data_IF_043463412977
#
_entry.id   IF_043463412977
#
_cell.length_a   1.000
_cell.length_b   1.000
_cell.length_c   1.000
_cell.angle_alpha   90.00
_cell.angle_beta   90.00
_cell.angle_gamma   90.00
#
_symmetry.space_group_name_H-M   'P 1'
#
loop_
_entity.id
_entity.type
_entity.pdbx_description
1 polymer ?
#
# COMPACT_ATOMS: atom_id res chain seq x y z
N UNK A 1 -19.68 36.26 -39.16
CA UNK A 1 -18.61 35.49 -38.51
C UNK A 1 -18.83 35.94 -36.65
N UNK A 2 -18.40 37.51 -36.49
CA UNK A 2 -18.09 37.65 -35.05
C UNK A 2 -19.33 37.24 -34.43
N UNK A 3 -20.42 37.38 -34.76
CA UNK A 3 -21.85 36.95 -33.76
C UNK A 3 -21.43 35.42 -33.19
N UNK A 4 -21.64 34.74 -34.23
CA UNK A 4 -21.52 33.23 -34.01
C UNK A 4 -20.18 32.73 -32.86
N UNK A 5 -19.27 33.49 -33.01
CA UNK A 5 -18.41 32.92 -32.06
C UNK A 5 -18.56 34.02 -30.80
N UNK A 6 -19.32 34.85 -30.51
CA UNK A 6 -19.80 35.13 -29.57
C UNK A 6 -20.41 34.62 -28.66
N UNK A 7 -21.77 33.99 -29.22
CA UNK A 7 -22.73 33.15 -28.72
C UNK A 7 -22.10 31.90 -28.43
N UNK A 8 -21.47 30.51 -29.10
CA UNK A 8 -20.66 30.05 -28.10
C UNK A 8 -20.01 30.48 -27.56
N UNK A 9 -18.93 31.47 -27.05
CA UNK A 9 -18.28 31.88 -26.06
C UNK A 9 -19.18 32.05 -24.65
N UNK A 10 -20.33 32.77 -25.22
CA UNK A 10 -21.16 32.70 -24.01
C UNK A 10 -21.83 31.45 -23.66
N UNK A 11 -22.57 30.81 -24.50
CA UNK A 11 -22.51 29.45 -23.79
C UNK A 11 -21.50 28.58 -23.27
N UNK A 12 -19.99 28.32 -23.47
CA UNK A 12 -19.25 28.29 -22.42
C UNK A 12 -18.87 28.98 -21.38
N UNK A 13 -19.05 30.02 -21.55
CA UNK A 13 -19.23 30.57 -20.49
C UNK A 13 -20.34 30.01 -19.13
N UNK A 14 -21.65 30.19 -20.08
CA UNK A 14 -23.04 29.97 -18.64
C UNK A 14 -22.40 28.36 -18.71
N UNK A 15 -22.00 27.29 -19.27
CA UNK A 15 -21.26 26.00 -19.00
C UNK A 15 -20.40 25.50 -18.31
N UNK A 16 -19.53 26.53 -17.80
CA UNK A 16 -18.40 26.77 -17.11
C UNK A 16 -18.79 27.19 -15.77
N UNK A 17 -19.75 28.37 -16.11
CA UNK A 17 -20.38 28.66 -15.03
C UNK A 17 -21.43 28.23 -13.91
N UNK A 18 -22.32 26.88 -14.60
CA UNK A 18 -23.02 26.06 -14.37
C UNK A 18 -22.34 24.87 -13.80
N UNK A 19 -20.93 24.72 -14.07
CA UNK A 19 -20.55 23.66 -13.71
C UNK A 19 -19.97 24.41 -12.26
N UNK A 20 -19.23 24.85 -12.39
CA UNK A 20 -18.34 25.79 -11.17
C UNK A 20 -19.44 25.34 -9.82
N UNK A 21 -20.66 26.32 -10.10
CA UNK A 21 -21.90 26.07 -9.06
C UNK A 21 -22.20 24.65 -8.88
N UNK A 22 -22.48 23.66 -9.71
CA UNK A 22 -22.76 22.39 -9.77
C UNK A 22 -21.47 21.34 -8.68
N UNK A 23 -20.21 22.18 -8.95
CA UNK A 23 -19.39 21.43 -8.40
C UNK A 23 -18.94 22.37 -7.08
N UNK A 24 -19.63 22.77 -6.34
CA UNK A 24 -19.23 23.66 -5.10
C UNK A 24 -17.90 24.29 -5.25
N UNK A 25 -17.51 24.97 -6.07
CA UNK A 25 -16.03 25.26 -6.09
C UNK A 25 -16.01 26.65 -5.21
N UNK A 26 -15.35 26.47 -4.01
CA UNK A 26 -14.71 27.82 -3.04
C UNK A 26 -13.41 27.97 -3.14
N UNK A 27 -12.73 28.17 -3.84
CA UNK A 27 -11.26 28.74 -3.59
C UNK A 27 -10.46 29.23 -2.32
N UNK A 28 -11.59 30.36 -1.64
CA UNK A 28 -11.27 30.06 -0.11
C UNK A 28 -11.15 29.06 1.03
N UNK A 29 -11.63 28.28 1.10
CA UNK A 29 -11.86 27.10 1.80
C UNK A 29 -10.23 26.30 1.24
N UNK A 30 -9.68 26.23 0.40
CA UNK A 30 -8.60 25.73 0.37
C UNK A 30 -7.07 26.31 0.82
N UNK A 31 -7.60 27.74 0.81
CA UNK A 31 -6.12 28.61 1.82
C UNK A 31 -6.88 28.55 3.47
N UNK A 32 -7.98 28.48 3.79
CA UNK A 32 -8.24 28.55 5.07
C UNK A 32 -8.11 27.33 5.98
N UNK A 33 -8.41 26.37 4.93
CA UNK A 33 -8.46 24.71 5.76
C UNK A 33 -6.84 23.97 5.55
N UNK A 34 -5.97 25.16 4.84
CA UNK A 34 -4.98 23.98 4.40
C UNK A 34 -3.92 23.87 5.64
N UNK A 35 -4.53 24.31 6.72
CA UNK A 35 -3.44 24.18 8.18
C UNK A 35 -3.91 22.68 9.00
N UNK A 36 -5.02 22.17 8.49
CA UNK A 36 -5.40 20.65 8.73
C UNK A 36 -4.58 19.58 8.18
N UNK A 37 -3.90 20.16 6.98
CA UNK A 37 -3.57 18.98 6.11
C UNK A 37 -2.04 19.51 6.35
N UNK A 38 -1.24 20.67 6.65
CA UNK A 38 0.08 20.59 6.74
C UNK A 38 1.01 19.61 7.60
N UNK A 39 -0.29 18.96 8.84
CA UNK A 39 0.58 17.79 9.63
C UNK A 39 0.74 16.41 8.51
N UNK A 40 -0.46 16.13 7.77
CA UNK A 40 -0.38 15.14 7.42
C UNK A 40 0.73 14.69 6.29
N UNK A 41 1.14 15.66 5.31
CA UNK A 41 1.47 16.33 4.56
C UNK A 41 2.79 16.16 5.09
N UNK A 42 3.53 16.89 6.20
CA UNK A 42 4.65 16.38 6.71
C UNK A 42 5.00 15.19 7.32
N UNK A 43 4.14 14.23 7.85
CA UNK A 43 4.36 13.25 7.82
C UNK A 43 4.30 12.37 6.84
N UNK A 44 3.55 12.23 5.84
CA UNK A 44 3.70 11.47 4.42
C UNK A 44 5.42 11.80 4.28
N UNK A 45 6.07 13.40 4.55
CA UNK A 45 7.10 13.37 3.88
C UNK A 45 8.24 12.53 4.46
N UNK A 46 8.14 12.50 5.82
CA UNK A 46 8.89 11.63 6.80
C UNK A 46 8.90 9.75 6.62
N UNK A 47 9.52 9.31 5.57
CA UNK A 47 9.12 8.14 5.40
C UNK A 47 9.70 7.06 6.61
N UNK A 48 9.24 6.26 7.03
CA UNK A 48 9.83 5.46 8.05
C UNK A 48 10.51 4.44 7.72
N UNK A 49 12.05 4.87 7.44
CA UNK A 49 12.58 3.71 6.91
C UNK A 49 13.33 3.24 7.90
N UNK A 50 13.75 3.32 8.49
CA UNK A 50 15.05 3.42 9.33
C UNK A 50 14.74 3.07 11.12
N UNK A 51 14.90 2.12 11.86
CA UNK A 51 14.64 2.22 13.22
C UNK A 51 15.73 1.79 13.57
N UNK A 52 15.80 1.51 15.08
CA UNK A 52 16.75 1.30 15.96
C UNK A 52 16.48 0.47 17.28
N UNK A 53 16.76 -0.53 17.29
CA UNK A 53 15.98 -2.31 17.92
C UNK A 53 15.57 -1.61 19.80
N UNK A 54 14.91 -1.14 20.48
CA UNK A 54 14.09 -0.83 21.33
C UNK A 54 14.48 -1.35 22.02
N UNK A 55 15.79 -1.93 23.07
CA UNK A 55 15.16 -2.53 24.17
C UNK A 55 14.84 -2.07 25.47
N UNK A 56 13.96 -2.81 26.11
CA UNK A 56 12.96 -2.45 27.24
C UNK A 56 13.51 -4.05 28.41
N UNK A 57 14.15 -3.21 29.61
CA UNK A 57 14.29 -3.44 30.60
C UNK A 57 12.79 -2.83 31.92
N UNK A 58 12.72 -4.53 32.04
CA UNK A 58 11.27 -3.66 33.23
C UNK A 58 11.97 -4.66 34.45
N UNK A 59 11.93 -3.70 35.70
CA UNK A 59 11.71 -4.95 36.87
C UNK A 59 10.42 -4.32 37.24
N UNK A 60 10.40 -5.70 38.65
CA UNK A 60 9.30 -5.49 39.18
C UNK A 60 9.57 -5.89 40.83
N UNK A 61 8.46 -5.35 41.63
CA UNK A 61 8.64 -5.53 43.19
C UNK A 61 7.78 -5.79 43.93
N UNK A 62 7.67 -6.67 44.28
CA UNK A 62 5.98 -6.85 45.41
C UNK A 62 5.91 -5.84 46.35
N UNK A 63 4.64 -5.22 46.80
CA UNK A 63 4.34 -4.71 47.88
C UNK A 63 3.01 -4.73 48.15
N UNK A 64 3.05 -5.45 49.65
CA UNK A 64 1.33 -5.53 50.49
C UNK A 64 0.90 -4.18 50.53
N UNK A 65 -0.45 -4.10 50.34
CA UNK A 65 -1.18 -3.30 51.51
C UNK A 65 -2.05 -3.48 52.35
N UNK A 66 -1.26 -4.06 53.11
CA UNK A 66 -1.50 -4.38 54.76
C UNK A 66 -0.54 -4.31 56.06
N UNK A 67 -0.60 -4.11 57.35
CA UNK A 67 0.31 -4.12 57.95
C UNK A 67 0.38 -5.78 58.66
N UNK A 68 0.27 -6.56 57.81
CA UNK A 68 0.52 -8.20 58.35
C UNK A 68 2.27 -8.11 57.88
N UNK A 69 2.48 -8.72 58.72
CA UNK A 69 4.28 -9.06 59.25
C UNK A 69 4.76 -10.07 58.18
N UNK A 70 3.83 -10.20 57.09
CA UNK A 70 4.79 -11.54 55.54
C UNK A 70 5.54 -10.31 55.11
N UNK A 71 6.61 -10.39 55.70
CA UNK A 71 7.37 -9.81 54.73
C UNK A 71 7.75 -10.68 52.98
N UNK A 72 7.32 -9.65 51.97
CA UNK A 72 7.63 -10.86 50.71
C UNK A 72 9.29 -11.31 51.06
N UNK A 73 9.01 -12.68 50.87
CA UNK A 73 10.38 -12.95 50.76
C UNK A 73 11.05 -12.95 49.61
N UNK A 74 12.30 -11.90 49.76
CA UNK A 74 13.06 -11.30 48.79
C UNK A 74 13.86 -12.61 48.28
N UNK A 75 13.78 -13.05 47.14
CA UNK A 75 14.50 -13.84 46.11
C UNK A 75 16.07 -12.78 45.84
N UNK A 76 16.74 -13.59 46.72
CA UNK A 76 18.25 -13.14 46.32
C UNK A 76 18.80 -13.07 44.97
N UNK A 77 18.36 -12.30 43.93
CA UNK A 77 18.55 -12.12 42.44
C UNK A 77 19.70 -11.12 42.38
N UNK A 78 20.94 -11.93 41.64
CA UNK A 78 22.36 -11.20 41.32
C UNK A 78 21.88 -10.06 39.67
N UNK A 79 20.67 -10.42 39.51
CA UNK A 79 20.17 -8.84 38.31
C UNK A 79 19.67 -7.48 38.74
N UNK A 80 18.96 -7.53 37.91
CA UNK A 80 18.36 -6.07 37.90
C UNK A 80 17.51 -5.66 38.70
N UNK A 81 17.29 -5.25 39.99
CA UNK A 81 16.15 -5.20 41.09
C UNK A 81 15.79 -3.82 41.39
N UNK A 82 14.48 -3.97 42.16
CA UNK A 82 14.19 -2.57 42.88
C UNK A 82 13.93 -2.95 44.37
N UNK A 83 14.68 -2.04 44.65
CA UNK A 83 14.69 -2.10 46.64
C UNK A 83 13.91 -0.79 46.56
N UNK A 84 12.39 -1.40 47.51
CA UNK A 84 11.52 -0.08 48.55
C UNK A 84 12.35 -0.02 49.98
N UNK A 85 11.95 0.68 50.03
CA UNK A 85 12.09 1.30 51.73
C UNK A 85 11.24 0.54 53.01
N UNK A 86 10.11 0.17 51.93
CA UNK A 86 9.08 -0.57 53.06
C UNK A 86 8.02 -1.88 51.86
N UNK A 87 8.39 -2.92 52.25
CA UNK A 87 7.58 -3.60 51.18
C UNK A 87 6.24 -3.65 51.66
N UNK A 88 5.62 -3.11 52.84
CA UNK A 88 4.09 -3.06 53.12
C UNK A 88 3.61 -1.48 53.71
N UNK A 89 2.50 -0.85 53.83
CA UNK A 89 2.10 0.25 54.04
C UNK A 89 0.56 0.17 53.54
N UNK A 90 0.35 1.37 53.91
CA UNK A 90 -1.04 2.07 53.80
C UNK A 90 -1.58 3.02 52.22
N UNK A 91 -2.19 3.49 52.09
CA UNK A 91 -2.92 4.74 50.81
C UNK A 91 -1.75 6.16 51.26
N UNK A 92 -1.14 6.13 50.70
CA UNK A 92 -0.84 7.70 51.01
C UNK A 92 0.61 7.67 51.64
N UNK A 93 1.38 6.70 52.29
CA UNK A 93 2.49 6.39 52.87
C UNK A 93 3.92 6.77 51.47
N UNK A 94 4.74 7.88 51.98
CA UNK A 94 5.61 7.79 51.60
C UNK A 94 7.09 6.71 51.45
N UNK A 95 7.46 6.13 49.94
CA UNK A 95 8.33 5.05 49.75
C UNK A 95 9.45 5.25 49.08
N UNK A 96 10.58 4.88 49.06
CA UNK A 96 11.77 5.51 48.86
C UNK A 96 12.15 3.88 47.38
N UNK A 97 12.27 4.48 46.63
CA UNK A 97 12.24 3.28 45.52
C UNK A 97 13.78 3.36 45.18
N UNK A 98 14.57 2.26 44.93
CA UNK A 98 15.86 2.40 44.49
C UNK A 98 16.18 1.33 43.34
N UNK A 99 16.43 1.70 41.98
CA UNK A 99 16.20 0.62 41.21
C UNK A 99 18.40 0.51 40.93
N UNK A 100 18.67 -0.97 41.22
CA UNK A 100 19.96 -1.39 41.07
C UNK A 100 19.99 -2.07 39.89
N UNK A 101 21.11 -2.11 39.50
CA UNK A 101 21.47 -2.61 38.11
C UNK A 101 20.71 -3.06 36.72
N UNK A 102 20.24 -1.68 36.54
CA UNK A 102 19.25 -0.86 35.42
C UNK A 102 20.41 -0.45 34.36
N UNK A 103 20.29 -0.46 32.93
CA UNK A 103 21.00 0.33 31.95
C UNK A 103 21.64 1.50 32.36
N UNK A 104 22.88 2.22 32.59
CA UNK A 104 23.27 3.43 32.92
C UNK A 104 22.62 4.55 31.72
N UNK A 105 22.48 5.59 32.37
CA UNK A 105 22.01 7.01 31.76
C UNK A 105 20.97 7.14 31.32
N UNK A 106 19.98 5.90 31.27
CA UNK A 106 18.92 5.72 30.69
C UNK A 106 17.43 6.63 31.31
N UNK A 107 16.69 6.73 30.60
CA UNK A 107 15.34 7.55 31.04
C UNK A 107 14.61 6.29 31.48
N UNK A 108 13.57 6.24 32.46
CA UNK A 108 12.73 5.28 32.62
C UNK A 108 10.97 5.69 33.59
N UNK A 109 10.82 4.98 33.64
CA UNK A 109 9.44 5.23 33.62
C UNK A 109 8.65 4.43 35.05
N UNK A 110 8.52 4.93 36.14
CA UNK A 110 7.86 4.17 37.14
C UNK A 110 6.37 4.09 37.17
N UNK A 111 5.93 2.23 38.01
CA UNK A 111 4.17 2.49 37.48
C UNK A 111 3.78 1.66 38.81
N UNK A 112 2.55 1.96 39.32
CA UNK A 112 2.14 1.33 40.47
C UNK A 112 1.17 -0.12 39.73
N UNK A 113 1.18 -0.75 39.66
CA UNK A 113 0.18 -2.20 39.45
C UNK A 113 -0.14 -2.99 40.24
N UNK A 114 -1.78 -2.76 40.00
CA UNK A 114 -2.82 -3.29 41.18
C UNK A 114 -2.48 -4.32 40.75
N UNK A 115 -3.58 -5.05 41.50
CA UNK A 115 -3.93 -6.70 41.76
C UNK A 115 -4.75 -7.12 40.44
N UNK A 116 -5.47 -6.27 39.81
CA UNK A 116 -6.00 -6.14 37.82
C UNK A 116 -5.35 -6.13 37.12
N UNK A 117 -3.81 -5.95 37.08
CA UNK A 117 -2.76 -5.53 36.56
C UNK A 117 -3.09 -4.34 35.51
N UNK A 118 -3.67 -3.64 36.35
CA UNK A 118 -3.41 -2.05 35.48
C UNK A 118 -2.82 -1.46 36.11
N UNK A 119 -1.91 -0.38 35.17
CA UNK A 119 -0.78 0.30 35.42
C UNK A 119 -0.89 1.75 35.50
N UNK A 120 -0.50 2.47 36.79
CA UNK A 120 -1.17 3.71 36.93
C UNK A 120 0.51 4.80 36.95
N UNK A 121 1.05 5.48 36.42
CA UNK A 121 2.39 5.93 36.39
C UNK A 121 2.64 7.19 37.99
N UNK A 122 3.46 6.82 38.50
CA UNK A 122 4.38 7.15 39.53
C UNK A 122 5.39 8.19 39.55
N UNK A 123 5.67 8.42 37.67
CA UNK A 123 6.85 9.35 37.39
C UNK A 123 7.92 8.58 36.88
N UNK A 124 9.07 10.16 36.26
CA UNK A 124 9.88 9.28 35.65
C UNK A 124 11.23 9.27 36.54
N UNK A 125 12.14 8.55 36.11
CA UNK A 125 13.71 8.80 36.57
C UNK A 125 14.78 8.62 35.81
N UNK A 126 16.17 8.62 35.82
CA UNK A 126 17.41 8.76 35.28
C UNK A 126 18.10 8.12 35.78
N UNK A 127 18.70 6.98 35.14
CA UNK A 127 19.43 5.91 36.06
C UNK A 127 21.12 6.89 35.95
N UNK A 128 22.06 6.73 36.95
CA UNK A 128 23.46 6.76 37.03
C UNK A 128 24.00 6.32 36.23
N UNK A 129 25.49 6.53 35.93
CA UNK A 129 26.51 5.79 35.57
C UNK A 129 26.38 4.23 35.92
N UNK A 130 26.46 4.29 36.94
CA UNK A 130 26.29 2.67 37.63
C UNK A 130 24.90 2.25 37.23
N UNK A 131 24.04 2.53 36.88
CA UNK A 131 22.54 1.72 36.72
C UNK A 131 21.57 2.07 37.80
N UNK A 132 22.29 2.69 38.61
CA UNK A 132 21.04 3.28 39.96
C UNK A 132 20.30 4.60 39.34
N UNK A 133 19.14 4.06 40.40
CA UNK A 133 18.51 5.57 40.49
C UNK A 133 17.98 5.16 41.70
N UNK A 134 17.48 6.38 42.53
CA UNK A 134 16.48 6.95 43.96
C UNK A 134 15.68 7.73 43.29
N UNK A 135 14.49 7.63 44.03
CA UNK A 135 13.11 8.06 43.97
C UNK A 135 12.07 7.96 45.04
N UNK A 136 11.48 9.25 45.53
CA UNK A 136 10.03 8.70 46.65
C UNK A 136 9.06 8.91 45.67
N UNK A 137 8.14 7.98 46.25
CA UNK A 137 7.34 7.80 45.62
C UNK A 137 5.95 7.81 46.85
N UNK A 138 5.17 7.86 46.55
CA UNK A 138 3.27 7.58 47.28
C UNK A 138 2.68 6.69 46.81
N UNK A 139 2.08 6.01 47.89
CA UNK A 139 1.02 4.82 47.86
C UNK A 139 -0.14 5.82 47.12
N UNK A 140 -0.81 5.14 45.71
CA UNK A 140 -1.44 6.10 45.26
C UNK A 140 -2.70 5.66 45.61
N UNK A 141 -3.95 6.56 45.89
CA UNK A 141 -5.03 6.15 46.12
C UNK A 141 -5.92 5.02 44.99
N UNK A 142 -5.69 5.04 44.41
CA UNK A 142 -5.96 4.20 43.13
C UNK A 142 -5.62 2.62 43.46
N UNK A 143 -4.71 2.56 44.61
CA UNK A 143 -4.14 0.78 45.18
C UNK A 143 -5.08 0.16 45.97
N UNK A 144 -5.39 -1.02 45.39
CA UNK A 144 -6.92 -1.80 45.69
C UNK A 144 -6.36 -3.21 45.52
N UNK A 145 -6.54 -4.55 45.93
CA UNK A 145 -6.27 -5.63 47.23
C UNK A 145 -4.90 -5.75 47.74
N UNK A 146 -4.56 -6.98 47.96
CA UNK A 146 -3.55 -7.21 48.85
C UNK A 146 -2.10 -6.77 48.26
N UNK A 147 -2.16 -7.77 46.94
CA UNK A 147 -0.72 -7.29 46.19
C UNK A 147 -0.74 -6.54 45.22
N UNK A 148 -0.02 -5.71 45.07
CA UNK A 148 0.49 -4.77 44.58
C UNK A 148 1.94 -5.00 43.72
N UNK A 149 2.37 -4.36 42.77
CA UNK A 149 3.60 -4.34 42.45
C UNK A 149 3.96 -2.78 41.92
N UNK A 150 5.23 -2.49 42.82
CA UNK A 150 6.30 -1.42 42.03
C UNK A 150 6.77 -1.72 40.97
N UNK A 151 6.32 -1.29 39.48
CA UNK A 151 7.29 -1.57 38.32
C UNK A 151 8.26 -0.21 37.73
N UNK A 152 9.26 -0.62 37.36
CA UNK A 152 10.14 0.35 36.65
C UNK A 152 10.23 -0.18 35.26
N UNK A 153 10.43 0.39 34.30
CA UNK A 153 10.33 0.61 32.78
C UNK A 153 11.36 1.16 32.23
N UNK A 154 12.17 0.96 31.66
CA UNK A 154 13.53 1.72 31.17
C UNK A 154 13.66 1.08 29.34
N UNK A 155 13.28 2.28 28.70
CA UNK A 155 13.68 1.44 27.13
C UNK A 155 14.56 2.15 26.79
N UNK A 156 15.95 2.10 25.88
CA UNK A 156 16.72 2.22 25.19
C UNK A 156 16.93 2.08 24.07
N UNK A 157 17.47 2.53 22.98
CA UNK A 157 17.96 2.39 21.32
C UNK A 157 19.15 1.35 21.15
N UNK A 158 19.44 0.30 21.22
CA UNK A 158 20.72 -0.58 21.30
C UNK A 158 20.66 -1.17 19.68
N UNK A 159 22.19 -0.94 19.01
CA UNK A 159 22.10 -1.35 18.06
C UNK A 159 22.75 -0.36 16.81
N UNK A 160 23.19 -0.97 15.59
CA UNK A 160 23.16 0.16 14.43
C UNK A 160 21.54 0.74 13.97
N UNK A 161 21.75 1.09 13.01
CA UNK A 161 20.78 1.53 11.85
C UNK A 161 20.16 0.13 11.23
N UNK A 162 18.79 -0.02 11.51
CA UNK A 162 18.39 -1.19 10.81
C UNK A 162 17.20 -1.27 9.65
N UNK A 163 17.00 -1.50 9.01
CA UNK A 163 15.42 -1.31 8.23
C UNK A 163 14.70 -1.79 8.82
N UNK A 164 13.63 -0.10 8.66
CA UNK A 164 12.23 -0.51 9.84
C UNK A 164 11.36 -1.88 8.98
N UNK A 165 10.73 -2.25 9.82
CA UNK A 165 9.85 -3.43 9.70
C UNK A 165 8.41 -3.09 8.57
N UNK A 166 8.39 -1.59 8.57
CA UNK A 166 7.73 -0.99 7.92
C UNK A 166 8.28 -1.46 6.16
N UNK A 167 9.51 -0.99 6.29
CA UNK A 167 9.96 -0.68 4.83
C UNK A 167 10.44 -2.29 4.16
N UNK A 168 10.23 -3.41 5.00
CA UNK A 168 10.60 -4.66 4.81
C UNK A 168 9.47 -4.94 4.54
N UNK A 169 8.32 -5.06 5.02
CA UNK A 169 6.75 -4.92 4.66
C UNK A 169 6.18 -4.14 3.17
N UNK A 170 7.36 -3.12 3.17
CA UNK A 170 6.72 -2.13 2.01
C UNK A 170 7.17 -2.89 0.51
N UNK A 171 8.26 -3.69 0.81
CA UNK A 171 9.63 -4.02 -0.54
C UNK A 171 8.66 -5.22 -0.62
N UNK A 172 8.61 -6.55 0.33
CA UNK A 172 7.64 -7.28 0.07
C UNK A 172 6.06 -7.53 -0.78
N UNK A 173 5.43 -5.67 -0.16
CA UNK A 173 4.25 -5.96 -0.72
C UNK A 173 4.27 -5.27 -2.33
N UNK A 174 5.37 -4.14 -2.38
CA UNK A 174 5.48 -3.62 -3.47
C UNK A 174 6.55 -4.82 -4.59
N UNK A 175 6.88 -6.33 -4.44
CA UNK A 175 6.84 -6.77 -5.01
C UNK A 175 5.87 -7.87 -5.48
N UNK A 176 5.18 -8.22 -4.45
CA UNK A 176 3.58 -8.72 -4.93
C UNK A 176 3.05 -8.30 -5.99
N UNK A 177 2.99 -6.67 -5.75
CA UNK A 177 2.14 -5.71 -6.55
C UNK A 177 2.85 -5.90 -8.14
N UNK A 178 4.18 -6.29 -8.20
CA UNK A 178 4.40 -5.90 -9.58
C UNK A 178 4.47 -7.20 -10.13
N UNK A 179 3.99 -8.46 -9.38
CA UNK A 179 4.15 -9.78 -9.71
C UNK A 179 3.09 -9.84 -10.61
N UNK A 180 1.71 -9.35 -9.25
CA UNK A 180 0.48 -9.35 -9.98
C UNK A 180 0.27 -8.83 -10.90
N UNK A 181 0.32 -7.31 -11.17
CA UNK A 181 0.28 -7.05 -12.55
C UNK A 181 0.89 -8.02 -13.80
N UNK A 182 2.50 -8.47 -13.44
CA UNK A 182 2.61 -9.09 -14.71
C UNK A 182 1.99 -10.25 -15.13
N UNK A 183 1.36 -11.26 -13.70
CA UNK A 183 0.58 -12.04 -13.84
C UNK A 183 -0.59 -11.70 -14.79
N UNK A 184 -1.38 -10.65 -14.61
CA UNK A 184 -2.75 -10.39 -14.75
C UNK A 184 -2.75 -9.53 -16.33
N UNK A 185 -1.18 -9.41 -16.78
CA UNK A 185 -0.64 -8.80 -18.33
C UNK A 185 -0.26 -9.87 -19.01
N UNK A 186 0.28 -10.73 -18.51
CA UNK A 186 0.48 -12.45 -19.45
C UNK A 186 -0.55 -12.92 -19.90
N UNK A 187 -1.71 -12.85 -18.37
CA UNK A 187 -2.89 -13.56 -18.89
C UNK A 187 -3.68 -12.54 -19.89
N UNK A 188 -4.07 -11.32 -19.75
CA UNK A 188 -4.66 -10.29 -20.68
C UNK A 188 -4.12 -10.22 -21.74
N UNK A 189 -2.63 -10.96 -21.94
CA UNK A 189 -1.94 -11.11 -23.27
C UNK A 189 -2.18 -12.62 -23.84
N UNK A 190 -2.07 -13.60 -23.48
CA UNK A 190 -2.15 -14.66 -23.78
C UNK A 190 -3.64 -14.88 -24.19
N UNK A 191 -4.61 -14.32 -23.80
CA UNK A 191 -6.18 -14.08 -24.20
C UNK A 191 -6.35 -13.26 -24.98
N UNK A 192 -5.56 -11.89 -25.43
CA UNK A 192 -5.97 -11.08 -26.11
C UNK A 192 -5.34 -11.27 -27.51
N UNK A 193 -4.46 -11.84 -27.62
CA UNK A 193 -3.63 -12.18 -29.19
C UNK A 193 -4.56 -12.76 -30.03
N UNK A 194 -5.16 -14.25 -29.71
CA UNK A 194 -6.15 -14.96 -30.67
C UNK A 194 -7.15 -13.95 -30.91
N UNK A 195 -8.16 -13.44 -29.38
CA UNK A 195 -9.59 -12.42 -29.87
C UNK A 195 -8.98 -11.41 -30.65
N UNK A 196 -7.98 -10.84 -31.01
CA UNK A 196 -7.23 -9.49 -31.43
C UNK A 196 -7.23 -9.54 -33.51
N UNK A 197 -6.93 -10.84 -33.72
CA UNK A 197 -6.93 -11.61 -34.71
C UNK A 197 -8.09 -11.57 -35.33
N UNK A 198 -9.39 -12.18 -34.55
CA UNK A 198 -10.99 -12.10 -34.76
C UNK A 198 -11.50 -11.11 -34.47
N UNK A 199 -11.02 -9.49 -33.62
CA UNK A 199 -11.40 -8.37 -34.12
C UNK A 199 -10.79 -8.05 -35.10
N UNK A 200 -9.75 -8.07 -36.05
CA UNK A 200 -9.21 -7.31 -36.98
C UNK A 200 -10.23 -7.04 -38.59
N UNK A 201 -10.39 -6.43 -38.27
CA UNK A 201 -11.84 -6.13 -40.25
C UNK A 201 -10.63 -6.44 -41.34
N UNK A 202 -9.33 -6.34 -41.25
CA UNK A 202 -8.79 -7.04 -42.67
C UNK A 202 -9.03 -8.39 -42.76
N UNK A 203 -8.89 -9.34 -41.64
CA UNK A 203 -8.82 -10.56 -41.56
C UNK A 203 -10.07 -10.99 -41.81
N UNK A 204 -11.55 -10.27 -40.92
CA UNK A 204 -12.40 -11.09 -40.98
C UNK A 204 -13.50 -10.83 -41.81
N UNK A 205 -13.43 -9.28 -43.00
CA UNK A 205 -14.69 -9.02 -43.39
C UNK A 205 -14.80 -9.76 -44.51
N UNK A 206 -13.98 -10.66 -44.86
CA UNK A 206 -14.03 -11.62 -46.26
C UNK A 206 -15.36 -12.19 -46.33
N UNK A 207 -16.18 -13.05 -45.32
CA UNK A 207 -16.89 -14.16 -45.16
C UNK A 207 -18.22 -13.02 -44.41
N UNK A 208 -19.75 -13.81 -44.59
CA UNK A 208 -20.89 -13.16 -43.75
C UNK A 208 -20.47 -13.44 -42.26
N UNK A 209 -20.00 -14.62 -42.19
CA UNK A 209 -19.58 -15.56 -41.19
C UNK A 209 -18.69 -14.53 -40.26
N UNK A 210 -17.71 -14.57 -40.83
CA UNK A 210 -16.18 -13.29 -40.40
C UNK A 210 -16.82 -12.04 -39.37
N UNK A 211 -17.61 -11.38 -40.47
CA UNK A 211 -18.43 -9.70 -40.18
C UNK A 211 -19.19 -10.20 -38.90
N UNK A 212 -19.62 -11.05 -39.08
CA UNK A 212 -20.36 -11.46 -37.67
C UNK A 212 -19.59 -11.34 -36.30
N UNK A 213 -18.78 -12.10 -36.82
CA UNK A 213 -17.59 -12.64 -35.47
C UNK A 213 -17.00 -11.34 -35.06
N UNK A 214 -16.79 -10.65 -36.41
CA UNK A 214 -15.72 -9.19 -36.00
C UNK A 214 -17.12 -8.18 -35.14
N UNK A 215 -18.15 -8.06 -35.46
CA UNK A 215 -18.86 -7.59 -34.24
C UNK A 215 -18.77 -8.10 -33.38
N UNK A 216 -19.18 -8.97 -32.86
CA UNK A 216 -19.44 -9.57 -31.57
C UNK A 216 -18.25 -9.64 -30.26
N UNK A 217 -17.05 -9.84 -31.24
CA UNK A 217 -16.17 -9.52 -30.63
C UNK A 217 -15.42 -7.98 -30.20
N UNK A 218 -15.95 -7.13 -31.36
CA UNK A 218 -15.14 -5.77 -31.09
C UNK A 218 -16.71 -5.13 -29.77
N UNK A 219 -17.99 -5.42 -29.90
CA UNK A 219 -18.64 -5.38 -28.98
C UNK A 219 -18.53 -5.35 -27.99
N UNK A 220 -18.27 -6.66 -27.72
CA UNK A 220 -17.62 -7.55 -26.07
C UNK A 220 -16.69 -7.09 -25.93
N UNK A 221 -15.22 -6.39 -26.63
CA UNK A 221 -14.35 -5.87 -26.02
C UNK A 221 -14.61 -4.54 -25.68
N UNK A 222 -15.53 -3.53 -26.05
CA UNK A 222 -15.84 -2.24 -25.73
C UNK A 222 -16.62 -2.23 -24.56
N UNK A 223 -17.44 -3.03 -24.34
CA UNK A 223 -18.24 -3.73 -22.94
C UNK A 223 -17.56 -3.66 -22.27
N UNK A 224 -16.64 -4.91 -22.12
CA UNK A 224 -15.84 -5.16 -20.78
C UNK A 224 -14.81 -4.03 -20.87
N UNK A 225 -14.50 -2.97 -21.83
CA UNK A 225 -13.42 -1.97 -21.24
C UNK A 225 -14.53 -1.03 -20.80
N UNK A 226 -15.77 -0.94 -20.81
CA UNK A 226 -16.41 0.29 -20.46
C UNK A 226 -16.65 0.09 -19.00
N UNK A 227 -16.30 -0.99 -18.21
CA UNK A 227 -16.43 -1.60 -16.81
C UNK A 227 -14.81 -1.00 -15.78
N UNK A 228 -14.89 -0.31 -15.37
CA UNK A 228 -13.65 0.00 -14.48
C UNK A 228 -12.79 -0.76 -13.77
N UNK A 229 -11.96 -0.91 -14.04
CA UNK A 229 -10.82 -2.74 -13.02
C UNK A 229 -11.38 -2.14 -11.50
N UNK A 230 -11.69 -0.88 -10.87
CA UNK A 230 -11.72 -1.06 -9.52
C UNK A 230 -13.43 -2.08 -9.22
N UNK A 231 -14.33 -1.62 -10.11
CA UNK A 231 -15.94 -2.46 -10.09
C UNK A 231 -15.21 -4.13 -10.26
N UNK A 232 -14.92 -4.63 -11.27
CA UNK A 232 -14.19 -5.65 -11.63
C UNK A 232 -13.69 -6.50 -10.30
N UNK A 233 -12.79 -5.77 -9.64
CA UNK A 233 -11.81 -5.39 -8.20
C UNK A 233 -12.86 -6.17 -6.83
N UNK A 234 -13.73 -5.81 -6.97
CA UNK A 234 -14.78 -5.86 -6.23
C UNK A 234 -15.88 -6.80 -6.49
N UNK A 235 -16.09 -7.13 -7.54
CA UNK A 235 -16.63 -8.25 -8.32
C UNK A 235 -16.36 -9.91 -7.79
N UNK A 236 -14.31 -9.33 -8.10
CA UNK A 236 -13.89 -11.10 -8.33
C UNK A 236 -13.35 -11.15 -6.65
N UNK A 237 -13.07 -10.21 -5.79
CA UNK A 237 -12.89 -9.80 -4.60
C UNK A 237 -14.17 -10.64 -3.64
N UNK A 238 -15.32 -10.52 -4.01
CA UNK A 238 -16.53 -11.34 -3.33
C UNK A 238 -16.48 -12.33 -3.93
N UNK A 239 -16.42 -13.10 -5.23
CA UNK A 239 -16.26 -14.41 -5.79
C UNK A 239 -15.01 -14.94 -5.25
N UNK A 240 -13.80 -14.63 -5.11
CA UNK A 240 -12.88 -15.82 -4.57
C UNK A 240 -11.96 -15.18 -3.74
N UNK A 241 -12.38 -14.08 -2.64
CA UNK A 241 -11.98 -13.54 -1.13
C UNK A 241 -10.78 -12.77 -1.89
N UNK A 242 -10.20 -11.82 -0.84
CA UNK A 242 -9.45 -11.45 0.04
C UNK A 242 -8.16 -11.61 -0.90
N UNK A 243 -7.43 -10.66 -1.77
CA UNK A 243 -5.99 -11.14 -1.85
C UNK A 243 -5.71 -10.85 -3.71
N UNK A 244 -4.55 -11.53 -3.37
CA UNK A 244 -3.91 -10.94 -4.58
C UNK A 244 -4.59 -11.39 -6.14
N UNK A 245 -4.79 -12.95 -6.05
CA UNK A 245 -5.32 -13.73 -6.85
C UNK A 245 -6.53 -12.84 -7.62
N UNK A 246 -7.52 -12.09 -6.89
CA UNK A 246 -8.62 -11.44 -7.26
C UNK A 246 -8.11 -10.21 -8.17
N UNK A 247 -7.15 -9.38 -7.67
CA UNK A 247 -6.53 -8.43 -8.14
C UNK A 247 -6.13 -8.80 -9.72
N UNK A 248 -5.68 -10.41 -9.81
CA UNK A 248 -4.98 -10.72 -10.69
C UNK A 248 -6.24 -10.87 -11.97
N UNK A 249 -7.12 -11.59 -11.60
CA UNK A 249 -8.65 -11.40 -12.15
C UNK A 249 -8.86 -9.83 -13.15
N UNK A 250 -9.32 -9.19 -11.71
CA UNK A 250 -9.66 -7.96 -12.22
C UNK A 250 -8.99 -7.63 -13.18
N UNK A 251 -7.53 -7.28 -13.29
CA UNK A 251 -6.59 -6.37 -14.17
C UNK A 251 -6.43 -7.18 -15.30
N UNK A 252 -6.30 -8.84 -15.30
CA UNK A 252 -6.33 -9.49 -16.15
C UNK A 252 -7.13 -9.51 -17.16
N UNK A 253 -8.71 -9.57 -16.99
CA UNK A 253 -9.86 -9.48 -17.72
C UNK A 253 -10.01 -8.12 -18.25
N UNK A 254 -9.89 -7.27 -17.56
CA UNK A 254 -10.02 -5.61 -18.35
C UNK A 254 -8.76 -5.51 -19.20
N UNK A 255 -7.37 -6.10 -18.93
CA UNK A 255 -6.01 -6.15 -20.12
C UNK A 255 -6.48 -7.05 -21.19
N UNK A 256 -6.88 -8.01 -21.15
CA UNK A 256 -7.93 -9.03 -22.80
C UNK A 256 -8.62 -7.61 -23.25
N UNK A 257 -10.16 -6.85 -21.98
CA UNK A 257 -10.34 -5.96 -23.32
C UNK A 257 -9.46 -4.50 -24.27
N UNK A 258 -8.51 -4.26 -23.35
CA UNK A 258 -7.76 -3.14 -24.01
C UNK A 258 -6.73 -3.52 -24.54
N UNK A 259 -5.94 -4.93 -24.54
CA UNK A 259 -4.89 -5.02 -25.38
C UNK A 259 -5.57 -5.89 -26.64
N UNK A 260 -6.96 -6.48 -26.28
CA UNK A 260 -7.71 -7.75 -27.56
C UNK A 260 -8.00 -6.11 -28.56
N UNK A 261 -8.47 -5.51 -28.03
CA UNK A 261 -8.74 -3.51 -29.40
C UNK A 261 -7.58 -3.25 -29.87
N UNK A 262 -6.51 -2.87 -29.01
CA UNK A 262 -5.05 -2.11 -29.79
C UNK A 262 -4.51 -3.23 -30.27
N UNK A 263 -4.37 -4.19 -30.09
CA UNK A 263 -4.07 -5.55 -31.36
C UNK A 263 -4.79 -5.81 -32.37
N UNK A 264 -5.87 -5.64 -32.44
CA UNK A 264 -6.31 -5.95 -33.88
C UNK A 264 -6.24 -4.73 -34.33
N UNK A 265 -6.11 -3.27 -33.92
CA UNK A 265 -5.92 -1.95 -34.63
C UNK A 265 -4.94 -2.12 -35.38
N UNK A 266 -3.74 -2.64 -34.70
CA UNK A 266 -2.40 -3.11 -35.29
C UNK A 266 -2.09 -4.03 -36.65
N UNK A 267 -2.93 -4.84 -36.26
CA UNK A 267 -3.54 -5.96 -37.18
C UNK A 267 -3.96 -5.35 -38.50
N UNK A 268 -4.97 -4.45 -38.57
CA UNK A 268 -5.60 -3.66 -39.22
C UNK A 268 -4.32 -2.73 -39.85
N UNK A 269 -3.62 -2.29 -39.35
CA UNK A 269 -2.39 -1.14 -40.20
C UNK A 269 -1.64 -2.00 -40.38
N UNK A 270 -1.65 -3.31 -40.89
CA UNK A 270 -0.43 -4.31 -41.45
C UNK A 270 -0.59 -4.15 -43.08
N UNK A 271 0.74 -4.08 -44.10
CA UNK A 271 1.09 -4.00 -44.91
C UNK A 271 0.32 -4.83 -45.88
N UNK A 272 -0.66 -4.80 -46.93
CA UNK A 272 -1.53 -6.24 -47.65
C UNK A 272 -0.24 -6.68 -48.67
N UNK A 273 0.61 -6.20 -48.56
CA UNK A 273 1.65 -6.79 -49.90
C UNK A 273 2.55 -8.21 -49.32
N UNK A 274 2.67 -8.23 -48.21
CA UNK A 274 3.53 -9.61 -47.86
C UNK A 274 2.42 -11.02 -47.51
N UNK A 275 1.19 -10.23 -46.71
CA UNK A 275 0.01 -10.77 -46.89
C UNK A 275 -0.55 -12.08 -48.40
N UNK A 276 -0.31 -10.73 -49.34
CA UNK A 276 -1.03 -10.44 -50.85
C UNK A 276 -0.03 -12.31 -51.45
N UNK A 277 1.12 -11.67 -51.10
CA UNK A 277 2.34 -12.48 -52.06
C UNK A 277 2.60 -14.26 -50.89
N UNK A 278 2.38 -14.46 -50.16
CA UNK A 278 1.79 -15.38 -48.76
C UNK A 278 0.36 -16.07 -49.51
N UNK A 279 -0.54 -15.56 -49.56
CA UNK A 279 -1.32 -15.79 -50.69
C UNK A 279 -1.62 -16.90 -51.96
N UNK A 280 -1.02 -15.41 -52.84
CA UNK A 280 -0.67 -16.21 -54.28
C UNK A 280 -0.24 -17.21 -54.54
N UNK A 281 0.75 -18.06 -53.28
CA UNK A 281 1.63 -19.52 -53.45
C UNK A 281 0.68 -20.27 -52.47
N UNK A 282 -0.65 -20.21 -52.68
CA UNK A 282 -1.93 -21.32 -52.04
C UNK A 282 -1.44 -21.59 -51.18
N UNK A 283 -1.20 -20.64 -49.65
CA UNK A 283 -1.07 -20.77 -48.51
C UNK A 283 -2.53 -20.97 -47.83
N UNK A 284 -2.96 -21.70 -46.45
CA UNK A 284 -3.64 -21.72 -46.24
C UNK A 284 -3.96 -20.74 -45.24
N UNK A 285 -5.24 -20.08 -44.36
CA UNK A 285 -5.32 -18.62 -43.59
C UNK A 285 -4.25 -18.45 -42.81
N UNK A 286 -4.28 -20.03 -41.61
CA UNK A 286 -3.58 -19.68 -41.03
C UNK A 286 -2.23 -19.62 -40.96
N UNK A 287 -1.53 -20.25 -42.29
CA UNK A 287 -0.53 -19.69 -42.78
C UNK A 287 -0.08 -18.03 -43.09
N UNK A 288 -0.83 -17.40 -43.87
CA UNK A 288 -1.30 -16.05 -44.22
C UNK A 288 -0.81 -15.48 -42.28
N UNK A 289 -1.45 -15.83 -41.90
CA UNK A 289 -1.34 -14.99 -40.35
C UNK A 289 -0.05 -15.26 -39.67
N UNK A 290 0.37 -16.68 -39.99
CA UNK A 290 2.02 -17.05 -39.30
C UNK A 290 2.94 -15.84 -40.07
N UNK A 291 2.89 -15.96 -41.32
CA UNK A 291 4.21 -15.50 -42.12
C UNK A 291 4.06 -14.47 -42.51
N UNK A 292 2.88 -13.79 -43.17
CA UNK A 292 2.18 -12.20 -43.51
C UNK A 292 1.72 -11.24 -42.80
N UNK A 293 1.29 -11.88 -41.59
CA UNK A 293 1.14 -10.78 -40.93
C UNK A 293 1.53 -10.81 -39.33
N UNK A 294 1.94 -11.92 -38.39
CA UNK A 294 2.32 -11.67 -37.40
C UNK A 294 3.51 -11.20 -36.93
N UNK A 295 4.35 -11.38 -38.06
CA UNK A 295 6.51 -11.21 -37.95
C UNK A 295 6.31 -9.34 -38.40
N UNK A 296 5.08 -9.21 -39.01
CA UNK A 296 4.69 -7.48 -39.10
C UNK A 296 4.32 -6.52 -37.41
N UNK A 297 3.49 -7.12 -36.34
CA UNK A 297 2.87 -6.32 -35.66
C UNK A 297 3.66 -6.93 -34.32
N UNK A 298 4.60 -8.45 -34.24
CA UNK A 298 4.90 -8.97 -32.65
C UNK A 298 5.55 -8.03 -32.20
N UNK A 299 6.74 -7.28 -32.86
CA UNK A 299 7.17 -6.03 -32.38
C UNK A 299 6.33 -4.72 -31.21
N UNK A 300 5.12 -4.55 -32.24
CA UNK A 300 4.42 -3.55 -31.60
C UNK A 300 3.40 -4.09 -30.39
N UNK A 301 3.29 -5.70 -30.53
CA UNK A 301 2.43 -6.49 -29.39
C UNK A 301 2.83 -6.62 -28.29
N UNK A 302 4.38 -6.57 -28.27
CA UNK A 302 5.63 -6.60 -27.01
C UNK A 302 5.37 -5.26 -26.48
N UNK A 303 6.01 -4.34 -27.09
CA UNK A 303 5.57 -2.56 -26.95
C UNK A 303 4.44 -2.63 -25.86
N UNK A 304 3.55 -2.68 -26.39
CA UNK A 304 2.05 -2.16 -26.24
C UNK A 304 1.77 -3.49 -24.60
N UNK A 305 2.31 -4.49 -24.69
CA UNK A 305 1.97 -5.77 -23.64
C UNK A 305 3.01 -4.72 -22.34
N UNK A 306 4.02 -4.14 -22.82
CA UNK A 306 5.03 -3.82 -21.29
C UNK A 306 4.17 -2.38 -20.94
N UNK A 307 3.81 -1.53 -22.13
CA UNK A 307 3.24 -0.56 -21.49
C UNK A 307 1.71 -0.92 -20.85
N UNK A 308 1.17 -2.07 -21.42
CA UNK A 308 0.18 -2.50 -20.16
C UNK A 308 0.29 -2.77 -18.63
N UNK A 309 1.62 -3.20 -18.53
CA UNK A 309 2.01 -4.05 -17.61
C UNK A 309 2.59 -3.10 -16.54
N UNK A 310 2.87 -1.74 -17.11
CA UNK A 310 3.29 -0.21 -16.44
C UNK A 310 2.01 0.42 -15.95
N UNK A 311 1.05 0.06 -16.76
CA UNK A 311 -0.34 1.04 -16.46
C UNK A 311 -1.16 -0.27 -14.91
N UNK A 312 -0.93 -1.69 -15.25
CA UNK A 312 -1.28 -2.64 -14.59
C UNK A 312 -0.75 -2.44 -13.11
N UNK A 313 1.12 -2.07 -13.44
CA UNK A 313 1.12 -1.39 -11.75
C UNK A 313 0.88 -0.44 -10.92
N UNK A 314 0.51 0.79 -11.60
CA UNK A 314 -0.28 1.46 -11.28
C UNK A 314 -1.32 1.60 -10.61
N UNK A 315 -2.43 0.80 -11.47
CA UNK A 315 -3.24 0.20 -11.14
C UNK A 315 -3.95 -0.37 -10.06
N UNK A 316 -2.96 -1.65 -9.67
CA UNK A 316 -2.94 -2.41 -8.71
C UNK A 316 -3.12 -1.78 -7.15
N UNK A 317 -2.50 -0.65 -7.24
CA UNK A 317 -2.52 -0.02 -5.80
C UNK A 317 -3.95 0.82 -5.46
N UNK A 318 -4.53 0.91 -6.47
CA UNK A 318 -5.78 1.10 -6.61
C UNK A 318 -6.64 -0.13 -5.89
N UNK A 319 -6.33 -1.16 -6.90
CA UNK A 319 -7.51 -2.40 -6.27
C UNK A 319 -6.70 -2.87 -5.50
N UNK A 320 -5.54 -2.78 -4.39
CA UNK A 320 -5.51 -3.29 -3.56
C UNK A 320 -6.67 -2.08 -2.10
N UNK A 321 -6.97 -1.27 -2.47
CA UNK A 321 -7.76 -0.18 -1.39
C UNK A 321 -9.42 -1.17 -1.66
N UNK A 322 -9.66 -1.77 -2.33
CA UNK A 322 -10.83 -2.89 -2.36
C UNK A 322 -10.67 -4.51 -2.22
N UNK A 323 -9.47 -4.63 -1.52
CA UNK A 323 -9.16 -5.71 -1.32
C UNK A 323 -8.24 -6.71 -2.33
N UNK A 324 -7.72 -6.58 -3.57
CA UNK A 324 -6.88 -7.01 -4.54
C UNK A 324 -5.52 -7.17 -4.28
N UNK A 325 -5.60 -7.12 -3.15
CA UNK A 325 -4.09 -7.38 -2.64
C UNK A 325 -2.72 -6.32 -3.12
N UNK A 326 -1.65 -6.80 -2.95
CA UNK A 326 -0.55 -5.68 -2.88
C UNK A 326 -0.10 -4.66 -1.77
N UNK A 327 0.33 -3.85 -2.38
CA UNK A 327 1.25 -2.25 -1.49
C UNK A 327 -0.09 -1.52 -1.04
N UNK A 328 -1.07 -1.17 -1.96
CA UNK A 328 -2.12 -0.87 -1.77
C UNK A 328 -3.07 -1.06 -0.77
N UNK A 329 -3.04 -2.69 -0.21
CA UNK A 329 -3.64 -2.82 0.63
C UNK A 329 -3.08 -2.26 1.96
N UNK A 330 -1.94 -2.36 2.29
CA UNK A 330 -1.26 -1.83 3.19
C UNK A 330 -1.08 -0.23 3.31
N UNK A 331 -1.31 0.41 2.34
CA UNK A 331 -1.41 1.96 2.03
C UNK A 331 -2.81 2.42 2.93
N UNK A 332 -4.04 1.38 2.64
CA UNK A 332 -4.94 2.02 3.00
C UNK A 332 -5.20 1.25 4.59
N UNK A 333 -4.67 0.30 4.67
CA UNK A 333 -4.80 -0.02 6.00
C UNK A 333 -3.93 1.26 7.37
N UNK A 334 -2.61 1.55 6.45
CA UNK A 334 -1.76 2.74 7.44
C UNK A 334 -2.59 3.85 7.61
N UNK A 335 -3.25 4.45 6.37
CA UNK A 335 -3.84 5.36 6.40
C UNK A 335 -4.79 5.22 7.33
N UNK A 336 -5.96 4.39 6.88
CA UNK A 336 -7.00 3.52 8.25
C UNK A 336 -6.64 4.01 9.62
N UNK A 337 -5.53 4.09 10.06
CA UNK A 337 -4.75 3.75 11.74
C UNK A 337 -3.84 5.06 11.38
N UNK A 338 -4.17 6.11 10.53
CA UNK A 338 -3.61 7.38 10.72
C UNK A 338 -2.25 7.36 10.86
N UNK A 339 -1.43 6.03 10.42
CA UNK A 339 -0.19 6.00 10.54
C UNK A 339 0.64 7.12 8.87
N UNK A 340 0.83 7.62 8.93
CA UNK A 340 1.29 8.78 7.62
C UNK A 340 2.29 8.56 7.62
N UNK A 341 3.22 8.52 8.58
CA UNK A 341 5.06 7.91 8.23
C UNK A 341 5.24 6.90 7.76
N UNK A 342 4.62 5.60 7.91
CA UNK A 342 4.72 4.09 7.29
C UNK A 342 3.76 4.40 5.49
N UNK A 343 2.56 5.12 6.02
CA UNK A 343 2.02 5.65 4.12
C UNK A 343 2.94 6.28 3.13
N UNK A 344 3.54 7.23 3.72
CA UNK A 344 4.78 8.00 2.99
C UNK A 344 6.23 6.80 2.88
N UNK A 345 6.20 5.50 3.33
CA UNK A 345 7.28 4.81 3.19
C UNK A 345 6.58 4.34 1.95
N UNK A 346 5.35 4.04 2.02
CA UNK A 346 4.74 3.14 0.77
C UNK A 346 4.62 3.88 -0.48
N UNK A 347 4.18 5.28 -0.16
CA UNK A 347 4.18 6.27 -1.32
C UNK A 347 5.62 6.28 -2.30
N UNK A 348 6.74 6.58 -1.11
CA UNK A 348 7.56 6.72 -1.69
C UNK A 348 8.14 5.32 -2.98
N UNK A 349 8.40 4.14 -2.43
CA UNK A 349 8.32 2.95 -3.05
C UNK A 349 7.71 2.97 -4.22
N UNK A 350 6.46 3.33 -4.01
CA UNK A 350 5.24 3.23 -5.53
C UNK A 350 6.18 3.88 -6.22
N UNK A 351 6.21 5.18 -5.87
CA UNK A 351 6.99 6.20 -6.55
C UNK A 351 8.39 5.57 -7.38
N UNK A 352 9.13 5.05 -6.70
CA UNK A 352 10.66 4.62 -7.00
C UNK A 352 10.19 3.78 -7.68
N UNK A 353 9.26 2.89 -8.04
CA UNK A 353 9.11 1.37 -8.85
C UNK A 353 8.30 2.32 -9.70
N UNK A 354 7.29 3.12 -9.70
CA UNK A 354 6.30 3.71 -11.18
C UNK A 354 7.56 4.30 -12.19
N UNK A 355 8.24 5.45 -11.37
CA UNK A 355 9.95 5.69 -12.32
C UNK A 355 10.70 4.76 -12.81
N UNK A 356 10.70 3.74 -11.95
CA UNK A 356 11.86 2.82 -12.61
C UNK A 356 10.98 1.97 -13.96
N UNK A 357 9.87 1.55 -13.77
CA UNK A 357 9.23 0.77 -14.79
C UNK A 357 8.84 1.99 -15.96
N UNK A 358 8.13 3.22 -16.01
CA UNK A 358 8.10 4.08 -16.94
C UNK A 358 9.63 4.40 -17.87
N UNK A 359 10.60 4.58 -17.23
CA UNK A 359 12.15 4.64 -17.74
C UNK A 359 12.07 3.29 -18.79
N UNK A 360 12.22 2.10 -18.39
CA UNK A 360 12.36 1.33 -18.59
C UNK A 360 11.83 0.61 -19.97
N UNK A 361 10.40 1.24 -19.60
CA UNK A 361 8.99 0.94 -20.98
C UNK A 361 9.42 2.08 -21.76
N UNK A 362 9.56 2.93 -21.56
CA UNK A 362 10.66 4.13 -22.58
C UNK A 362 11.79 3.31 -23.29
N UNK A 363 12.53 3.34 -22.55
CA UNK A 363 14.16 2.45 -23.28
C UNK A 363 13.61 1.43 -24.43
N UNK A 364 12.83 0.77 -23.77
CA UNK A 364 12.31 -0.55 -24.43
C UNK A 364 11.37 -0.16 -25.64
N UNK A 365 10.55 0.90 -26.17
CA UNK A 365 10.00 1.56 -27.05
C UNK A 365 10.95 2.08 -27.29
N UNK A 366 11.67 2.56 -27.34
CA UNK A 366 12.62 3.01 -27.97
C UNK A 366 14.05 2.75 -29.26
N UNK A 367 13.86 1.63 -28.84
CA UNK A 367 14.50 0.43 -29.10
C UNK A 367 13.67 -0.58 -30.36
N UNK A 368 12.92 -0.66 -30.68
CA UNK A 368 11.57 -1.67 -31.08
C UNK A 368 11.00 -0.63 -31.77
N UNK A 369 11.08 0.68 -32.14
CA UNK A 369 10.45 1.74 -33.11
C UNK A 369 11.96 1.74 -33.78
#
# INVERSE_FOLDING_TARGET
MKTKRFVILLAVLMVYSYGWKVTEIEVGELFRDFHLVKPLVRELAQPDLFTRDKKTQVVEVPFLLSQSNDTPKLTESTGPRLILSSYSGEISDRLSVQGIGLEPEQYGSLYWVNAIEQEFPLGSFSTDSSGEFNKDITVPPSARGLRQVVKAVISWEEGGWQASETLSLTFEKMVETVFLALMATTFGVLVAVPISFLGARNLMTGSRIGTFIYYVVRTGLNVLRSIEPLIMAILFVVWVGIGPFAGVLALGVHSVAALGKLFSEQIECVDPGPVEAVTSVGAKPIQVIYFGVLPQVILQFMALSFYRWDINVRMSTIIGFVGGGGIGFLLQQWINLLKYNEAGTALLAIAIVVITLDTLSAKIRARVQ
#
